data_IF_361343595250
#
_entry.id   IF_361343595250
#
_cell.length_a   1.000
_cell.length_b   1.000
_cell.length_c   1.000
_cell.angle_alpha   90.00
_cell.angle_beta   90.00
_cell.angle_gamma   90.00
#
_symmetry.space_group_name_H-M   'P 1'
#
loop_
_entity.id
_entity.type
_entity.pdbx_description
1 polymer ?
#
# COMPACT_ATOMS: atom_id res chain seq x y z
N UNK A 1 -17.97 8.18 -0.04
CA UNK A 1 -17.24 9.54 -0.80
C UNK A 1 -15.94 8.98 -2.39
N UNK A 2 -16.20 9.55 -3.10
CA UNK A 2 -15.09 9.26 -3.70
C UNK A 2 -14.24 10.29 -4.08
N UNK A 3 -12.55 10.42 -4.01
CA UNK A 3 -11.89 11.45 -4.31
C UNK A 3 -12.16 12.50 -5.21
N UNK A 4 -12.48 11.80 -6.16
CA UNK A 4 -12.92 12.57 -7.16
C UNK A 4 -13.88 13.80 -7.18
N UNK A 5 -14.87 13.38 -6.84
CA UNK A 5 -16.10 14.09 -6.79
C UNK A 5 -14.97 15.19 -5.48
N UNK A 6 -14.80 14.63 -4.58
CA UNK A 6 -14.30 15.78 -3.67
C UNK A 6 -13.06 16.83 -3.78
N UNK A 7 -12.62 16.56 -4.58
CA UNK A 7 -11.58 17.37 -5.37
C UNK A 7 -12.23 18.32 -6.48
N UNK A 8 -13.15 17.98 -7.40
CA UNK A 8 -13.76 18.87 -8.09
C UNK A 8 -14.74 19.41 -7.39
N UNK A 9 -15.88 19.26 -6.15
CA UNK A 9 -16.30 20.63 -5.56
C UNK A 9 -15.55 21.13 -4.69
N UNK A 10 -13.89 20.72 -4.60
CA UNK A 10 -13.10 22.07 -3.69
C UNK A 10 -12.68 22.85 -5.17
N UNK A 11 -12.64 22.50 -6.05
CA UNK A 11 -12.25 23.19 -7.34
C UNK A 11 -13.60 24.13 -7.43
N UNK A 12 -14.91 24.40 -7.05
CA UNK A 12 -15.86 24.70 -7.24
C UNK A 12 -16.43 24.48 -8.30
N UNK A 13 -16.56 23.34 -9.07
CA UNK A 13 -16.22 22.78 -10.45
C UNK A 13 -18.20 22.06 -10.20
N UNK A 14 -19.01 22.00 -11.56
CA UNK A 14 -19.99 20.90 -11.36
C UNK A 14 -19.64 19.84 -12.42
N UNK A 15 -20.50 18.63 -12.48
CA UNK A 15 -20.29 17.38 -13.25
C UNK A 15 -20.18 18.25 -14.80
N UNK A 16 -21.10 19.06 -15.08
CA UNK A 16 -21.41 19.64 -16.28
C UNK A 16 -20.37 20.91 -17.07
N UNK A 17 -19.13 21.37 -16.01
CA UNK A 17 -18.43 22.12 -16.40
C UNK A 17 -17.31 21.85 -16.71
N UNK A 18 -17.07 20.95 -15.78
CA UNK A 18 -16.09 19.75 -16.36
C UNK A 18 -16.34 18.68 -17.49
N UNK A 19 -17.42 18.37 -17.66
CA UNK A 19 -17.91 17.49 -19.26
C UNK A 19 -17.54 18.24 -20.22
N UNK A 20 -18.21 19.69 -20.38
CA UNK A 20 -17.95 20.50 -21.36
C UNK A 20 -16.29 21.10 -21.60
N UNK A 21 -15.51 21.17 -20.60
CA UNK A 21 -13.93 21.23 -20.58
C UNK A 21 -13.52 20.52 -21.43
N UNK A 22 -13.56 18.85 -21.42
CA UNK A 22 -13.75 17.70 -21.79
C UNK A 22 -14.10 17.39 -22.92
N UNK A 23 -15.02 18.40 -23.31
CA UNK A 23 -15.49 17.80 -24.71
C UNK A 23 -16.49 16.19 -24.57
N UNK A 24 -16.91 15.81 -23.13
CA UNK A 24 -18.15 14.51 -22.84
C UNK A 24 -18.95 15.06 -22.20
N UNK A 25 -19.93 13.78 -21.74
CA UNK A 25 -21.16 13.86 -21.40
C UNK A 25 -20.83 14.36 -19.27
N UNK A 26 -21.76 14.79 -18.75
CA UNK A 26 -22.21 14.77 -17.74
C UNK A 26 -22.03 13.80 -17.04
N UNK A 27 -22.80 12.46 -17.82
CA UNK A 27 -23.00 11.44 -17.20
C UNK A 27 -21.57 10.72 -16.95
N UNK A 28 -20.43 11.08 -18.30
CA UNK A 28 -18.63 10.43 -18.26
C UNK A 28 -18.31 10.66 -17.15
N UNK A 29 -18.33 11.89 -16.73
CA UNK A 29 -17.77 12.38 -15.65
C UNK A 29 -18.71 11.55 -13.92
N UNK A 30 -19.81 11.74 -14.08
CA UNK A 30 -20.33 10.70 -13.29
C UNK A 30 -19.98 9.43 -12.81
N UNK A 31 -19.77 8.70 -14.18
CA UNK A 31 -19.26 7.04 -14.11
C UNK A 31 -18.04 7.46 -13.70
N UNK A 32 -17.01 8.13 -13.97
CA UNK A 32 -15.32 8.32 -13.38
C UNK A 32 -16.00 8.29 -11.70
N UNK A 33 -17.07 9.46 -11.16
CA UNK A 33 -16.91 9.71 -9.96
C UNK A 33 -17.64 8.60 -9.02
N UNK A 34 -18.36 7.72 -9.91
CA UNK A 34 -19.17 6.52 -9.17
C UNK A 34 -17.57 4.89 -9.39
N UNK A 35 -16.90 5.29 -10.16
CA UNK A 35 -15.61 4.19 -10.14
C UNK A 35 -16.80 2.86 -11.22
N UNK A 36 -17.68 3.20 -11.81
CA UNK A 36 -18.59 2.08 -12.70
C UNK A 36 -17.88 2.44 -14.25
N UNK A 37 -16.48 3.39 -14.29
CA UNK A 37 -16.10 2.79 -15.65
C UNK A 37 -14.53 3.36 -14.98
N UNK A 38 -13.62 2.60 -15.56
CA UNK A 38 -12.32 2.46 -15.52
C UNK A 38 -11.11 3.80 -15.95
N UNK A 39 -11.00 4.97 -15.43
CA UNK A 39 -10.48 5.87 -15.84
C UNK A 39 -8.95 5.75 -16.39
N UNK A 40 -8.44 6.52 -17.63
CA UNK A 40 -7.29 5.84 -18.11
C UNK A 40 -6.33 7.14 -16.98
N UNK A 41 -4.94 6.54 -17.03
CA UNK A 41 -3.88 7.64 -16.44
C UNK A 41 -4.45 8.77 -17.23
N UNK A 42 -4.27 9.01 -18.42
CA UNK A 42 -4.34 9.65 -19.27
C UNK A 42 -5.41 11.24 -18.91
N UNK A 43 -6.63 10.56 -18.93
CA UNK A 43 -7.81 11.08 -18.29
C UNK A 43 -7.88 11.97 -16.71
N UNK A 44 -7.19 10.98 -15.88
CA UNK A 44 -6.65 11.04 -14.18
C UNK A 44 -5.80 12.79 -14.48
N UNK A 45 -5.01 12.80 -15.59
CA UNK A 45 -4.26 13.60 -15.70
C UNK A 45 -4.58 15.47 -16.22
N UNK A 46 -5.99 15.14 -16.99
CA UNK A 46 -6.49 15.72 -17.88
C UNK A 46 -7.21 16.63 -16.57
N UNK A 47 -7.78 15.99 -16.02
CA UNK A 47 -8.79 16.44 -14.32
C UNK A 47 -7.98 16.75 -13.81
N UNK A 48 -6.65 16.56 -13.07
CA UNK A 48 -5.62 16.84 -11.94
C UNK A 48 -5.51 18.86 -12.85
N UNK A 49 -4.99 18.42 -14.17
CA UNK A 49 -4.75 19.79 -14.19
C UNK A 49 -6.19 21.05 -14.32
N UNK A 50 -7.24 20.30 -14.66
CA UNK A 50 -8.57 21.40 -13.94
C UNK A 50 -8.73 21.34 -12.77
N UNK A 51 -8.61 20.60 -12.56
CA UNK A 51 -8.90 20.67 -10.78
C UNK A 51 -7.58 21.49 -9.97
N UNK A 52 -6.20 21.79 -10.51
CA UNK A 52 -5.52 22.38 -10.60
C UNK A 52 -4.80 21.40 -9.11
N UNK A 53 -4.48 19.95 -9.62
CA UNK A 53 -4.12 19.29 -8.62
C UNK A 53 -3.07 18.27 -8.88
N UNK A 54 -2.53 17.76 -8.57
CA UNK A 54 -1.39 16.51 -9.09
C UNK A 54 -2.22 15.58 -9.27
N UNK A 55 -2.05 14.65 -10.06
CA UNK A 55 -2.95 13.48 -10.65
C UNK A 55 -2.77 12.69 -9.52
N UNK A 56 -1.50 12.24 -8.61
CA UNK A 56 -1.50 11.54 -7.16
C UNK A 56 -2.90 11.75 -6.49
N UNK A 57 -3.10 13.55 -6.49
CA UNK A 57 -4.14 13.60 -5.19
C UNK A 57 -5.73 12.90 -5.74
N UNK A 58 -5.77 12.61 -6.98
CA UNK A 58 -6.89 12.06 -7.08
C UNK A 58 -6.99 10.43 -6.99
N UNK A 59 -6.24 9.95 -6.38
CA UNK A 59 -6.75 8.90 -6.37
C UNK A 59 -6.52 8.94 -4.69
N UNK A 60 -7.32 8.42 -3.85
CA UNK A 60 -7.36 8.00 -2.30
C UNK A 60 -6.19 6.58 -2.98
N UNK A 61 -5.74 6.84 -1.66
CA UNK A 61 -4.47 5.55 -0.83
C UNK A 61 -5.24 4.69 -0.10
N UNK A 62 -5.59 4.47 -1.67
CA UNK A 62 -5.94 2.56 -1.44
C UNK A 62 -4.60 2.05 -1.41
N UNK A 63 -4.25 1.60 -0.33
CA UNK A 63 -3.66 0.76 0.29
C UNK A 63 -3.94 -0.24 -0.52
N UNK A 64 -3.09 -0.48 -1.85
CA UNK A 64 -2.75 -1.71 -2.60
C UNK A 64 -3.22 -2.91 -1.70
N UNK A 65 -4.41 -3.29 -1.41
CA UNK A 65 -4.52 -4.36 -1.08
C UNK A 65 -3.34 -5.67 -1.96
N UNK A 66 -2.41 -5.59 -1.74
CA UNK A 66 -1.26 -6.54 -2.42
C UNK A 66 -2.35 -8.00 -1.97
N UNK A 67 -2.17 -8.36 -3.23
CA UNK A 67 -3.09 -9.86 -2.89
C UNK A 67 -2.01 -10.70 -1.40
N UNK A 68 -3.02 -10.89 -0.71
CA UNK A 68 -2.17 -11.78 0.61
C UNK A 68 -1.67 -12.79 -0.37
N UNK A 69 -0.29 -12.81 -0.50
CA UNK A 69 0.37 -13.28 -1.45
C UNK A 69 -0.29 -15.26 -1.32
N UNK A 70 -1.20 -15.47 -2.25
CA UNK A 70 -1.30 -17.11 -2.30
C UNK A 70 -0.43 -18.08 -2.04
N UNK A 71 0.72 -17.69 -1.93
CA UNK A 71 1.95 -18.50 -1.64
C UNK A 71 2.54 -18.11 -0.08
N UNK A 72 2.00 -17.66 0.37
CA UNK A 72 2.47 -17.36 1.98
C UNK A 72 2.64 -18.60 2.61
N UNK A 73 4.13 -18.99 3.06
CA UNK A 73 4.59 -19.67 3.95
C UNK A 73 3.95 -19.37 5.05
N UNK A 74 3.21 -20.01 5.77
CA UNK A 74 2.31 -19.88 6.89
C UNK A 74 3.54 -19.86 8.05
N UNK A 75 4.19 -21.11 7.93
CA UNK A 75 4.81 -21.77 8.72
C UNK A 75 6.41 -21.06 8.73
N UNK A 76 6.43 -20.81 8.25
CA UNK A 76 8.19 -19.79 8.02
C UNK A 76 7.73 -18.90 8.60
N UNK A 77 6.71 -17.54 8.42
CA UNK A 77 6.42 -16.49 8.92
C UNK A 77 6.14 -16.44 10.67
N UNK A 78 5.59 -17.88 10.77
CA UNK A 78 5.33 -18.03 12.39
C UNK A 78 6.60 -18.46 13.26
N UNK A 79 7.53 -19.13 12.58
CA UNK A 79 8.87 -19.35 13.08
C UNK A 79 9.34 -18.27 13.09
N UNK A 80 9.23 -17.26 11.97
CA UNK A 80 10.06 -15.96 11.94
C UNK A 80 9.59 -14.91 13.62
N UNK A 81 7.90 -14.60 13.46
CA UNK A 81 7.38 -14.15 14.28
C UNK A 81 7.92 -14.16 15.64
N UNK A 82 7.61 -15.52 15.65
CA UNK A 82 8.17 -16.54 17.61
C UNK A 82 9.22 -16.05 17.70
N UNK A 83 10.34 -15.91 17.01
CA UNK A 83 11.85 -15.78 17.46
C UNK A 83 12.06 -14.04 17.81
N UNK A 84 11.15 -12.96 16.77
CA UNK A 84 11.02 -11.88 16.53
C UNK A 84 10.46 -11.18 18.59
N UNK A 85 9.28 -11.74 18.06
CA UNK A 85 9.03 -11.70 20.08
C UNK A 85 9.15 -11.55 20.86
N UNK A 86 9.99 -13.60 20.91
CA UNK A 86 11.20 -13.91 22.05
C UNK A 86 12.66 -12.67 22.31
N UNK A 87 13.22 -12.08 21.43
CA UNK A 87 14.25 -11.18 21.08
C UNK A 87 13.72 -10.16 21.84
N UNK A 88 12.06 -9.76 21.99
CA UNK A 88 11.83 -8.60 22.06
C UNK A 88 11.06 -8.90 23.55
N UNK A 89 10.76 -9.49 23.93
CA UNK A 89 10.73 -10.36 25.16
C UNK A 89 11.09 -8.75 26.53
N UNK A 90 10.00 -8.18 27.01
CA UNK A 90 10.77 -7.53 27.92
C UNK A 90 11.00 -5.99 27.57
N UNK A 91 10.94 -5.72 26.04
CA UNK A 91 11.67 -4.46 25.86
C UNK A 91 10.48 -3.55 25.18
N UNK A 92 10.38 -2.88 25.01
CA UNK A 92 9.58 -2.07 24.38
C UNK A 92 9.72 -1.56 22.81
N UNK A 93 9.24 -2.26 21.80
CA UNK A 93 9.66 -1.98 20.47
C UNK A 93 8.39 -1.44 19.64
N UNK A 94 8.75 -0.27 19.17
CA UNK A 94 7.54 -0.17 18.47
C UNK A 94 7.24 -0.89 17.17
N UNK A 95 5.56 -1.01 17.51
CA UNK A 95 5.44 -2.19 16.14
C UNK A 95 6.02 -1.90 14.57
N UNK A 96 6.13 -0.74 14.33
CA UNK A 96 6.84 -0.43 12.97
C UNK A 96 7.77 -1.00 12.64
N UNK A 97 8.93 -0.62 13.60
CA UNK A 97 10.26 -1.35 13.78
C UNK A 97 10.04 -3.06 13.75
N UNK A 98 9.32 -3.66 14.51
CA UNK A 98 9.17 -4.91 14.22
C UNK A 98 8.51 -5.67 13.05
N UNK A 99 7.35 -5.21 13.03
CA UNK A 99 6.40 -5.15 11.29
C UNK A 99 7.62 -5.54 10.36
N UNK A 100 8.86 -4.49 10.26
CA UNK A 100 9.64 -4.23 9.15
C UNK A 100 10.87 -5.33 9.33
N UNK A 101 10.97 -5.64 10.72
CA UNK A 101 11.82 -7.15 11.01
C UNK A 101 11.43 -8.27 10.50
N UNK A 102 9.98 -8.23 10.94
CA UNK A 102 9.38 -9.42 10.63
C UNK A 102 9.48 -9.52 9.23
N UNK A 103 8.87 -8.99 8.28
CA UNK A 103 8.75 -8.64 6.67
C UNK A 103 10.32 -9.10 6.04
N UNK A 104 11.10 -8.11 6.57
CA UNK A 104 12.16 -8.12 5.81
C UNK A 104 13.01 -9.72 6.07
N UNK A 105 12.77 -10.45 7.50
CA UNK A 105 13.67 -11.67 7.31
C UNK A 105 12.95 -12.49 7.09
N UNK A 106 11.43 -13.07 6.76
CA UNK A 106 10.47 -13.56 6.00
C UNK A 106 10.96 -13.36 4.67
N UNK A 107 10.97 -12.30 3.94
CA UNK A 107 11.04 -12.11 2.64
C UNK A 107 12.91 -12.45 1.87
N UNK A 108 13.38 -12.30 3.06
CA UNK A 108 14.90 -13.05 2.91
C UNK A 108 14.88 -14.76 3.15
N UNK A 109 14.31 -15.44 3.65
CA UNK A 109 14.41 -16.44 4.30
C UNK A 109 13.44 -17.06 3.20
N UNK A 110 12.52 -16.53 2.67
CA UNK A 110 11.66 -17.63 1.45
C UNK A 110 12.52 -17.54 0.17
N UNK A 111 13.39 -16.72 0.18
CA UNK A 111 14.19 -16.75 -0.91
C UNK A 111 15.15 -17.19 -1.30
N UNK A 112 15.51 -18.54 -0.16
CA UNK A 112 16.49 -19.16 -0.43
C UNK A 112 16.46 -21.28 -1.09
N UNK A 113 17.29 -21.07 -1.74
CA UNK A 113 17.30 -22.65 -2.67
C UNK A 113 16.35 -23.54 -1.72
N UNK A 114 16.62 -23.24 -0.34
CA UNK A 114 16.25 -24.59 0.29
C UNK A 114 15.58 -23.97 1.72
N UNK A 115 14.32 -24.72 1.94
CA UNK A 115 13.78 -24.06 3.54
C UNK A 115 14.56 -24.16 4.80
N UNK A 116 14.52 -22.91 5.48
CA UNK A 116 15.75 -22.43 5.97
C UNK A 116 15.68 -23.18 7.53
N UNK A 117 16.54 -23.49 7.95
CA UNK A 117 16.93 -24.31 8.95
C UNK A 117 16.56 -23.11 10.34
N UNK A 118 16.02 -23.21 11.25
CA UNK A 118 15.73 -22.49 12.91
C UNK A 118 16.93 -21.90 12.92
N UNK A 119 17.94 -22.45 13.07
CA UNK A 119 19.24 -21.87 13.39
C UNK A 119 19.53 -20.29 12.09
N UNK A 120 19.26 -20.51 11.10
CA UNK A 120 19.44 -19.73 9.96
C UNK A 120 18.76 -18.70 9.60
N UNK A 121 17.14 -19.15 10.53
CA UNK A 121 16.60 -18.08 10.77
C UNK A 121 16.50 -17.19 12.19
N UNK A 122 16.92 -17.75 13.28
CA UNK A 122 17.26 -17.16 14.58
C UNK A 122 18.45 -16.12 14.13
N UNK A 123 19.38 -16.56 13.40
CA UNK A 123 21.08 -15.55 12.75
C UNK A 123 19.94 -14.40 12.38
N UNK A 124 19.47 -14.68 11.31
CA UNK A 124 18.86 -13.84 10.76
C UNK A 124 17.71 -12.65 10.87
N UNK A 125 17.12 -13.00 12.19
CA UNK A 125 16.55 -12.50 12.91
C UNK A 125 17.41 -11.24 14.09
N UNK A 126 18.41 -11.85 14.60
CA UNK A 126 19.41 -11.23 15.43
C UNK A 126 20.14 -9.90 14.67
N UNK A 127 20.44 -10.51 13.41
CA UNK A 127 21.12 -9.45 12.25
C UNK A 127 20.19 -7.88 12.14
N UNK A 128 18.79 -8.41 12.25
CA UNK A 128 18.08 -7.54 11.98
C UNK A 128 17.56 -6.85 13.16
N UNK A 129 17.64 -7.14 14.12
CA UNK A 129 17.66 -6.61 15.52
C UNK A 129 18.61 -5.88 16.15
N UNK A 130 20.07 -6.14 16.02
CA UNK A 130 21.09 -5.62 16.16
C UNK A 130 21.44 -3.85 16.10
N UNK A 131 20.38 -3.58 15.32
CA UNK A 131 20.34 -1.84 14.95
C UNK A 131 18.77 -1.37 16.11
N UNK A 132 18.71 -2.43 16.66
CA UNK A 132 17.14 -1.69 18.15
C UNK A 132 17.04 -2.26 18.76
N UNK A 133 18.23 -2.78 19.55
CA UNK A 133 18.25 -3.39 20.83
C UNK A 133 19.15 -2.70 21.55
N UNK A 134 19.89 -1.46 21.06
CA UNK A 134 21.36 -0.86 21.66
C UNK A 134 21.11 0.54 21.50
#
# INVERSE_FOLDING_TARGET
MNRLKIIREQAGLTQEEVAKTHKVTAQTIQRFEKGTRNISLSWLEKLAKTYGVRASALIDDVEAVEAVDADLDEALLREVLTYALKRCEGIAVDPEILSKVVCKTYKRCRKMENAPKKAQIKEKVDDMLTCVVD
#
